data_IF_529459435893
#
_entry.id   IF_529459435893
#
_cell.length_a   1.000
_cell.length_b   1.000
_cell.length_c   1.000
_cell.angle_alpha   90.00
_cell.angle_beta   90.00
_cell.angle_gamma   90.00
#
_symmetry.space_group_name_H-M   'P 1'
#
loop_
_entity.id
_entity.type
_entity.pdbx_description
1 polymer ?
#
# COMPACT_ATOMS: atom_id res chain seq x y z
N UNK A 1 -14.24 -32.88 -38.47
CA UNK A 1 -13.33 -32.38 -37.96
C UNK A 1 -13.53 -31.05 -37.59
N UNK A 2 -14.24 -31.05 -36.52
CA UNK A 2 -14.70 -29.71 -35.69
C UNK A 2 -13.67 -28.56 -35.86
N UNK A 3 -14.14 -27.35 -36.32
CA UNK A 3 -13.14 -26.30 -35.99
C UNK A 3 -12.42 -25.62 -34.86
N UNK A 4 -11.40 -26.04 -34.34
CA UNK A 4 -10.58 -25.57 -33.30
C UNK A 4 -10.86 -24.01 -33.25
N UNK A 5 -11.50 -23.25 -31.95
CA UNK A 5 -11.99 -22.05 -31.63
C UNK A 5 -10.91 -21.11 -31.58
N UNK A 6 -10.46 -19.73 -31.98
CA UNK A 6 -9.09 -19.00 -32.23
C UNK A 6 -8.95 -18.76 -30.58
N UNK A 7 -8.60 -19.75 -29.82
CA UNK A 7 -8.00 -19.42 -29.00
C UNK A 7 -6.20 -18.99 -29.42
N UNK A 8 -6.23 -17.57 -28.99
CA UNK A 8 -5.15 -16.56 -28.54
C UNK A 8 -5.47 -15.05 -29.30
N UNK A 9 -7.14 -14.56 -29.29
CA UNK A 9 -6.96 -13.41 -28.73
C UNK A 9 -6.49 -12.45 -27.85
N UNK A 10 -5.29 -11.84 -27.73
CA UNK A 10 -5.00 -11.38 -26.56
C UNK A 10 -6.03 -10.13 -25.64
N UNK A 11 -6.02 -10.03 -24.41
CA UNK A 11 -6.76 -9.17 -23.37
C UNK A 11 -7.73 -8.35 -24.46
N UNK A 12 -8.72 -8.50 -24.05
CA UNK A 12 -9.63 -7.38 -24.67
C UNK A 12 -9.42 -5.92 -23.81
N UNK A 13 -9.82 -5.33 -24.76
CA UNK A 13 -9.83 -3.76 -24.20
C UNK A 13 -10.31 -3.21 -22.78
N UNK A 14 -11.23 -4.03 -22.57
CA UNK A 14 -12.64 -4.18 -21.47
C UNK A 14 -12.13 -5.00 -20.82
N UNK A 15 -11.12 -6.05 -20.79
CA UNK A 15 -10.59 -6.52 -19.80
C UNK A 15 -9.19 -5.86 -18.61
N UNK A 16 -8.58 -4.90 -20.03
CA UNK A 16 -7.47 -4.11 -19.73
C UNK A 16 -7.61 -3.14 -18.37
N UNK A 17 -8.80 -2.75 -19.31
CA UNK A 17 -9.57 -1.25 -18.22
C UNK A 17 -9.80 -1.69 -16.94
N UNK A 18 -10.76 -2.81 -17.09
CA UNK A 18 -10.95 -3.75 -15.65
C UNK A 18 -10.08 -4.17 -14.67
N UNK A 19 -8.34 -4.33 -15.41
CA UNK A 19 -7.63 -4.60 -14.70
C UNK A 19 -6.91 -3.38 -14.02
N UNK A 20 -6.94 -2.74 -14.75
CA UNK A 20 -5.97 -1.30 -14.57
C UNK A 20 -6.94 -0.59 -13.52
N UNK A 21 -8.51 -0.67 -13.56
CA UNK A 21 -9.22 0.19 -12.31
C UNK A 21 -9.12 -0.62 -10.67
N UNK A 22 -9.11 -2.24 -11.17
CA UNK A 22 -9.05 -3.32 -9.90
C UNK A 22 -7.60 -2.48 -9.38
N UNK A 23 -6.46 -2.68 -9.68
CA UNK A 23 -4.83 -1.67 -9.58
C UNK A 23 -4.79 -0.76 -8.68
N UNK A 24 -5.56 0.18 -9.22
CA UNK A 24 -5.86 1.50 -8.70
C UNK A 24 -6.58 1.32 -7.19
N UNK A 25 -8.02 0.61 -6.89
CA UNK A 25 -8.66 0.36 -6.04
C UNK A 25 -7.79 -0.56 -5.20
N UNK A 26 -6.66 -1.03 -5.53
CA UNK A 26 -5.89 -1.80 -4.37
C UNK A 26 -4.93 -0.78 -3.88
N UNK A 27 -4.17 -0.18 -5.40
CA UNK A 27 -3.61 0.87 -4.62
C UNK A 27 -3.80 2.07 -3.31
N UNK A 28 -5.11 2.56 -3.47
CA UNK A 28 -6.02 3.26 -2.20
C UNK A 28 -6.03 2.68 -1.13
N UNK A 29 -5.96 1.00 -1.19
CA UNK A 29 -6.23 0.81 -0.06
C UNK A 29 -4.50 0.59 0.62
N UNK A 30 -3.61 0.46 -0.10
CA UNK A 30 -2.50 0.21 0.90
C UNK A 30 -1.68 1.69 0.98
N UNK A 31 -2.54 2.89 0.18
CA UNK A 31 -2.53 4.31 0.76
C UNK A 31 -2.92 4.41 2.59
N UNK A 32 -4.36 3.95 2.65
CA UNK A 32 -4.85 3.63 3.52
C UNK A 32 -4.31 3.22 4.79
N UNK A 33 -3.89 1.89 4.39
CA UNK A 33 -2.93 1.52 5.51
C UNK A 33 -1.73 2.22 5.83
N UNK A 34 -0.96 2.99 4.87
CA UNK A 34 -0.20 3.62 5.31
C UNK A 34 -0.29 4.83 6.42
N UNK A 35 -1.50 5.34 6.06
CA UNK A 35 -1.94 6.32 6.91
C UNK A 35 -2.71 5.74 8.36
N UNK A 36 -2.87 4.49 8.03
CA UNK A 36 -3.28 4.18 9.66
C UNK A 36 -2.40 3.94 10.67
N UNK A 37 -1.05 3.33 9.63
CA UNK A 37 0.08 2.52 10.30
C UNK A 37 0.67 4.11 11.12
N UNK A 38 0.94 4.93 10.23
CA UNK A 38 1.43 6.87 10.66
C UNK A 38 0.87 7.06 11.88
N UNK A 39 -0.34 6.90 11.97
CA UNK A 39 -1.25 7.38 13.25
C UNK A 39 -1.53 6.49 13.97
N UNK A 40 -0.97 5.08 14.36
CA UNK A 40 -0.81 4.27 15.32
C UNK A 40 -0.40 4.29 16.63
N UNK A 41 1.08 4.90 16.33
CA UNK A 41 2.35 5.34 17.56
C UNK A 41 2.00 6.52 17.78
N UNK A 42 1.37 7.89 17.06
CA UNK A 42 1.40 9.16 17.54
C UNK A 42 0.69 9.00 18.74
N UNK A 43 0.03 8.15 19.11
CA UNK A 43 -0.67 8.17 20.65
C UNK A 43 0.16 7.65 21.82
N UNK A 44 1.30 6.95 21.85
CA UNK A 44 1.82 6.26 22.87
C UNK A 44 3.26 7.29 22.85
N UNK A 45 3.21 7.64 24.35
CA UNK A 45 3.77 8.41 24.95
C UNK A 45 4.34 8.22 26.55
N UNK A 46 5.32 8.38 27.16
CA UNK A 46 5.20 8.69 28.38
C UNK A 46 4.96 9.88 28.90
N UNK A 47 5.09 10.83 28.36
CA UNK A 47 4.25 11.86 28.28
C UNK A 47 3.08 12.88 28.61
N UNK A 48 2.48 12.86 29.11
CA UNK A 48 1.14 14.05 29.41
C UNK A 48 1.55 15.44 29.66
N UNK A 49 0.40 16.11 28.58
CA UNK A 49 0.79 17.35 28.23
C UNK A 49 2.19 18.09 27.66
N UNK A 50 3.26 17.05 27.34
CA UNK A 50 5.29 17.08 27.34
C UNK A 50 5.36 17.52 28.78
N UNK A 51 4.83 16.88 29.80
CA UNK A 51 5.18 16.71 31.14
C UNK A 51 5.40 14.71 31.00
N UNK A 52 6.77 14.27 31.37
CA UNK A 52 6.74 13.43 31.42
C UNK A 52 6.83 13.09 32.72
N UNK A 53 5.47 11.99 32.57
CA UNK A 53 4.57 12.00 34.24
C UNK A 53 5.08 10.29 34.60
N UNK A 54 6.05 9.23 33.71
CA UNK A 54 6.11 7.61 33.72
C UNK A 54 7.94 7.94 34.05
N UNK A 55 8.85 8.06 34.88
CA UNK A 55 9.98 7.67 34.84
C UNK A 55 11.12 6.91 35.39
N UNK A 56 12.09 6.30 35.44
CA UNK A 56 13.14 5.00 36.06
C UNK A 56 12.75 4.28 34.85
N UNK A 57 13.45 3.20 35.62
CA UNK A 57 14.12 1.66 33.98
C UNK A 57 13.01 1.28 33.76
N UNK A 58 11.85 1.08 33.61
CA UNK A 58 10.80 0.82 33.50
C UNK A 58 10.32 1.88 32.59
N UNK A 59 10.10 3.03 32.64
CA UNK A 59 9.90 3.93 31.59
C UNK A 59 10.81 3.75 30.24
N UNK A 60 12.21 3.75 30.83
CA UNK A 60 13.05 4.02 29.91
C UNK A 60 13.28 2.98 29.05
N UNK A 61 12.94 1.50 29.12
CA UNK A 61 12.28 -0.06 28.45
C UNK A 61 11.23 0.45 27.80
N UNK A 62 10.59 0.62 28.61
CA UNK A 62 8.68 1.24 27.53
C UNK A 62 9.29 2.15 26.57
N UNK A 63 9.95 3.13 26.69
CA UNK A 63 10.51 3.96 25.41
C UNK A 63 10.89 3.92 24.66
N UNK A 64 12.63 2.80 24.62
CA UNK A 64 12.87 2.39 23.86
C UNK A 64 12.09 1.44 22.65
N UNK A 65 10.94 0.30 23.32
CA UNK A 65 10.51 -0.39 22.55
C UNK A 65 9.54 0.19 21.87
N UNK A 66 9.12 1.40 22.37
CA UNK A 66 7.89 2.12 21.21
C UNK A 66 8.64 2.33 20.47
N UNK A 67 9.95 3.22 20.40
CA UNK A 67 11.01 3.35 19.25
C UNK A 67 11.07 2.41 18.39
N UNK A 68 11.37 1.55 18.61
CA UNK A 68 11.95 0.30 18.19
C UNK A 68 10.41 -0.02 17.22
N UNK A 69 9.35 -0.13 17.72
CA UNK A 69 8.41 -0.64 16.99
C UNK A 69 7.59 0.44 15.91
N UNK A 70 7.47 1.68 16.53
CA UNK A 70 7.74 2.74 15.29
C UNK A 70 8.50 2.89 14.24
N UNK A 71 9.51 2.57 14.14
CA UNK A 71 10.36 2.29 12.81
C UNK A 71 9.73 0.80 12.06
N UNK A 72 9.68 0.31 12.62
CA UNK A 72 8.99 -1.33 11.96
C UNK A 72 7.82 -0.94 11.45
N UNK A 73 6.94 0.07 12.13
CA UNK A 73 5.84 0.66 11.42
C UNK A 73 5.97 1.42 10.36
N UNK A 74 6.92 2.20 10.36
CA UNK A 74 7.28 3.55 9.20
C UNK A 74 7.63 2.60 8.55
N UNK A 75 8.77 1.76 8.33
CA UNK A 75 8.62 0.87 7.49
C UNK A 75 7.88 0.37 6.60
N UNK A 76 6.96 -0.33 6.99
CA UNK A 76 5.90 -1.18 6.76
C UNK A 76 4.78 0.16 6.43
N UNK A 77 4.99 1.29 6.63
CA UNK A 77 4.07 2.14 5.69
C UNK A 77 5.02 2.81 4.64
N UNK A 78 5.98 2.40 4.23
CA UNK A 78 6.72 3.08 3.50
C UNK A 78 6.64 2.22 2.31
N UNK A 79 6.45 0.71 2.68
CA UNK A 79 6.37 -0.33 1.94
C UNK A 79 5.43 -0.53 1.10
N UNK A 80 3.61 0.30 1.97
CA UNK A 80 2.48 0.45 1.88
C UNK A 80 2.52 1.58 0.35
N UNK A 81 3.32 2.55 0.63
CA UNK A 81 3.28 3.37 -0.30
C UNK A 81 4.14 3.18 -1.61
N UNK A 82 5.37 2.10 -1.38
CA UNK A 82 5.95 1.77 -2.46
C UNK A 82 5.07 0.86 -3.32
N UNK A 83 4.37 -0.32 -2.99
CA UNK A 83 3.78 -1.07 -3.53
C UNK A 83 2.22 -0.29 -4.20
N UNK A 84 1.94 0.30 -3.72
CA UNK A 84 0.55 1.32 -4.11
C UNK A 84 1.15 1.99 -5.81
N UNK A 85 2.50 2.88 -5.47
CA UNK A 85 2.82 3.38 -6.45
C UNK A 85 3.28 2.47 -7.72
N UNK A 86 3.84 1.10 -7.67
CA UNK A 86 4.11 0.20 -7.88
C UNK A 86 2.61 -0.61 -8.51
N UNK A 87 1.32 -0.50 -8.09
CA UNK A 87 0.30 -1.14 -8.71
C UNK A 87 -0.50 0.41 -10.00
N UNK A 88 0.05 1.56 -8.53
CA UNK A 88 -0.51 2.90 -10.28
C UNK A 88 0.16 2.70 -11.28
N UNK A 89 1.69 2.38 -11.54
CA UNK A 89 2.36 2.14 -12.69
C UNK A 89 2.19 0.73 -13.63
N UNK A 90 1.57 -0.02 -12.94
CA UNK A 90 1.35 -1.15 -13.90
C UNK A 90 0.21 -0.94 -14.02
N UNK A 91 -1.45 -0.06 -13.31
CA UNK A 91 -2.26 0.14 -14.11
C UNK A 91 -2.22 0.91 -15.19
N UNK A 92 -1.31 2.16 -15.02
CA UNK A 92 -0.83 2.96 -16.38
C UNK A 92 -0.86 2.06 -17.37
N UNK A 93 -0.03 1.37 -17.32
CA UNK A 93 0.32 0.41 -18.67
C UNK A 93 -0.88 -0.60 -18.91
N UNK A 94 -1.32 -1.23 -18.05
CA UNK A 94 -2.84 -1.40 -18.52
C UNK A 94 -3.71 -0.80 -19.91
N UNK A 95 -3.30 0.72 -19.42
CA UNK A 95 -4.62 1.69 -19.83
C UNK A 95 -3.88 1.99 -21.67
N UNK A 96 -2.27 2.03 -21.32
CA UNK A 96 -1.62 2.17 -22.82
C UNK A 96 -2.22 1.24 -23.60
N UNK A 97 -1.78 -0.01 -23.03
CA UNK A 97 -2.17 -1.38 -23.90
C UNK A 97 -3.55 -1.25 -24.33
N UNK A 98 -4.50 -1.10 -23.61
CA UNK A 98 -5.89 -0.95 -23.76
C UNK A 98 -6.41 0.46 -24.86
N UNK A 99 -5.44 1.46 -25.39
CA UNK A 99 -5.58 1.59 -26.27
C UNK A 99 -4.89 1.49 -27.97
N UNK A 100 -3.98 0.76 -27.47
CA UNK A 100 -3.38 -0.14 -28.51
C UNK A 100 -3.74 -1.29 -28.98
N UNK A 101 -4.93 -2.03 -28.60
CA UNK A 101 -5.95 -2.86 -28.33
C UNK A 101 -7.68 -2.53 -29.19
N UNK A 102 -7.06 -0.92 -30.29
CA UNK A 102 -8.26 -0.30 -30.60
C UNK A 102 -8.01 -0.10 -31.58
N UNK A 103 -6.46 -0.78 -32.44
CA UNK A 103 -6.22 -0.72 -33.20
C UNK A 103 -5.81 -2.17 -34.40
#
# INVERSE_FOLDING_TARGET
MSPIPPEDQGPSRASLLNRAEAKERLAGRFDGWATQLESFFARVSTTAKGTEVWTGPAAERFTGTVKDRRAETDALAENCRTTAANLRRSAGKLREDAKQALH
#
